data_IF_723776502753
#
_entry.id   IF_723776502753
#
_cell.length_a   1.000
_cell.length_b   1.000
_cell.length_c   1.000
_cell.angle_alpha   90.00
_cell.angle_beta   90.00
_cell.angle_gamma   90.00
#
_symmetry.space_group_name_H-M   'P 1'
#
loop_
_entity.id
_entity.type
_entity.pdbx_description
1 polymer ?
#
# COMPACT_ATOMS: atom_id res chain seq x y z
N UNK A 1 -55.42 -18.42 -30.91
CA UNK A 1 -56.47 -18.46 -29.47
C UNK A 1 -56.16 -19.42 -28.25
N UNK A 2 -55.37 -18.75 -27.46
CA UNK A 2 -55.20 -19.48 -25.90
C UNK A 2 -54.96 -20.83 -25.96
N UNK A 3 -54.17 -21.46 -25.58
CA UNK A 3 -53.86 -21.74 -23.67
C UNK A 3 -52.81 -22.51 -23.69
N UNK A 4 -51.88 -22.52 -22.40
CA UNK A 4 -50.56 -22.49 -21.25
C UNK A 4 -50.51 -24.30 -21.72
N UNK A 5 -49.10 -24.49 -21.58
CA UNK A 5 -48.24 -25.36 -20.75
C UNK A 5 -46.87 -25.50 -21.43
N UNK A 6 -46.12 -24.45 -20.33
CA UNK A 6 -45.18 -25.10 -18.84
C UNK A 6 -44.96 -25.97 -18.94
N UNK A 7 -43.46 -25.96 -18.35
CA UNK A 7 -42.15 -26.86 -17.67
C UNK A 7 -41.07 -26.17 -18.88
N UNK A 8 -39.75 -25.57 -18.91
CA UNK A 8 -39.38 -26.01 -17.86
C UNK A 8 -38.01 -25.61 -16.92
N UNK A 9 -38.11 -25.17 -15.71
CA UNK A 9 -37.05 -24.15 -15.25
C UNK A 9 -35.84 -24.70 -15.10
N UNK A 10 -34.67 -23.81 -15.89
CA UNK A 10 -33.66 -23.49 -15.20
C UNK A 10 -33.21 -22.22 -15.01
N UNK A 11 -32.46 -21.71 -13.76
CA UNK A 11 -32.15 -21.09 -12.64
C UNK A 11 -30.42 -20.41 -13.67
N UNK A 12 -30.80 -19.73 -15.13
CA UNK A 12 -29.75 -19.35 -15.45
C UNK A 12 -29.56 -18.14 -14.44
N UNK A 13 -28.54 -18.24 -13.46
CA UNK A 13 -28.26 -16.42 -13.13
C UNK A 13 -27.52 -15.92 -13.85
N UNK A 14 -28.02 -14.77 -14.37
CA UNK A 14 -27.88 -13.99 -15.58
C UNK A 14 -27.05 -12.69 -14.62
N UNK A 15 -25.45 -13.44 -14.51
CA UNK A 15 -24.77 -11.98 -13.92
C UNK A 15 -24.52 -11.19 -15.18
N UNK A 16 -25.47 -10.43 -14.84
CA UNK A 16 -25.40 -8.96 -15.95
C UNK A 16 -24.04 -8.33 -15.16
N UNK A 17 -22.86 -8.41 -15.44
CA UNK A 17 -22.24 -7.00 -14.96
C UNK A 17 -22.07 -6.01 -15.53
N UNK A 18 -22.77 -5.24 -14.71
CA UNK A 18 -23.52 -3.97 -15.26
C UNK A 18 -22.17 -2.90 -15.33
N UNK A 19 -21.89 -2.43 -16.96
CA UNK A 19 -20.77 -1.26 -17.76
C UNK A 19 -20.63 -0.25 -16.33
N UNK A 20 -21.15 -0.12 -15.27
CA UNK A 20 -20.39 0.62 -14.00
C UNK A 20 -19.03 0.65 -13.79
N UNK A 21 -18.99 -0.80 -14.55
CA UNK A 21 -17.04 -1.49 -13.71
C UNK A 21 -15.98 -0.58 -14.00
N UNK A 22 -16.22 0.45 -14.97
CA UNK A 22 -15.02 0.84 -16.27
C UNK A 22 -15.18 2.17 -15.48
N UNK A 23 -15.30 3.05 -14.23
CA UNK A 23 -15.23 3.74 -13.95
C UNK A 23 -14.29 3.96 -12.16
N UNK A 24 -13.42 3.85 -12.26
CA UNK A 24 -12.57 3.56 -10.44
C UNK A 24 -12.91 3.73 -9.72
N UNK A 25 -14.50 2.43 -9.52
CA UNK A 25 -14.74 2.31 -8.35
C UNK A 25 -14.00 1.05 -7.74
N UNK A 26 -13.46 0.11 -8.25
CA UNK A 26 -12.69 -0.95 -7.74
C UNK A 26 -11.87 -1.05 -6.57
N UNK A 27 -11.77 0.43 -5.70
CA UNK A 27 -10.82 0.79 -5.14
C UNK A 27 -12.11 1.10 -3.53
N UNK A 28 -13.04 1.67 -3.76
CA UNK A 28 -14.00 2.17 -2.53
C UNK A 28 -14.93 0.75 -1.65
N UNK A 29 -14.92 -0.40 -2.38
CA UNK A 29 -15.38 -1.27 -1.36
C UNK A 29 -14.08 -1.62 -0.10
N UNK A 30 -13.02 -1.56 -0.43
CA UNK A 30 -11.55 -1.51 0.70
C UNK A 30 -11.66 -0.21 1.52
N UNK A 31 -12.52 0.65 1.23
CA UNK A 31 -12.30 2.12 1.96
C UNK A 31 -13.08 1.99 3.42
N UNK A 32 -11.80 2.53 4.01
CA UNK A 32 -12.14 2.86 5.75
C UNK A 32 -12.75 3.96 5.81
N UNK A 33 -13.91 3.68 6.65
CA UNK A 33 -14.35 5.22 7.29
C UNK A 33 -14.84 5.62 8.54
N UNK A 34 -14.73 6.86 9.10
CA UNK A 34 -15.23 7.13 9.55
C UNK A 34 -16.63 6.75 10.60
N UNK A 35 -17.09 6.09 11.93
CA UNK A 35 -18.41 5.87 12.39
C UNK A 35 -18.77 6.98 12.24
N UNK A 36 -19.35 7.77 11.83
CA UNK A 36 -20.60 8.49 11.89
C UNK A 36 -20.55 9.58 13.25
N UNK A 37 -20.41 10.54 13.46
CA UNK A 37 -20.90 11.10 15.07
C UNK A 37 -19.90 10.60 16.03
N UNK A 38 -18.85 10.20 15.83
CA UNK A 38 -17.30 9.43 16.72
C UNK A 38 -16.21 9.76 16.56
N UNK A 39 -16.16 10.87 15.31
CA UNK A 39 -14.97 11.78 15.77
C UNK A 39 -14.96 13.06 15.19
N UNK A 40 -13.89 13.69 15.84
CA UNK A 40 -13.68 15.25 15.94
C UNK A 40 -13.35 15.54 14.51
N UNK A 41 -14.01 16.29 13.26
CA UNK A 41 -13.70 16.79 11.62
C UNK A 41 -12.08 17.46 12.10
N UNK A 42 -11.15 17.00 11.06
CA UNK A 42 -10.25 18.21 11.43
C UNK A 42 -9.70 18.37 9.94
N UNK A 43 -9.29 19.72 9.52
CA UNK A 43 -8.81 20.32 8.62
C UNK A 43 -8.20 19.42 7.90
N UNK A 44 -7.54 19.77 6.18
CA UNK A 44 -6.59 18.76 5.86
C UNK A 44 -5.47 19.37 5.86
N UNK A 45 -4.65 20.24 6.94
CA UNK A 45 -3.24 20.65 6.71
C UNK A 45 -3.38 20.10 8.16
N UNK A 46 -4.52 19.66 9.15
CA UNK A 46 -4.26 19.69 10.52
C UNK A 46 -4.01 18.15 10.37
N UNK A 47 -4.76 17.58 9.36
CA UNK A 47 -4.37 16.07 9.29
C UNK A 47 -3.52 15.99 8.62
N UNK A 48 -2.80 16.35 7.91
CA UNK A 48 -1.02 16.57 7.25
C UNK A 48 0.14 16.48 8.31
N UNK A 49 -0.50 17.54 9.41
CA UNK A 49 0.36 17.51 10.50
C UNK A 49 0.75 16.93 11.22
N UNK A 50 -0.60 16.02 11.31
CA UNK A 50 -0.68 14.81 12.61
C UNK A 50 0.16 13.81 12.08
N UNK A 51 -0.04 13.21 10.35
CA UNK A 51 0.45 12.33 9.85
C UNK A 51 1.75 12.08 9.97
N UNK A 52 2.51 13.46 9.50
CA UNK A 52 3.82 13.51 9.69
C UNK A 52 4.83 13.27 11.11
N UNK A 53 3.82 14.17 12.09
CA UNK A 53 4.05 14.10 13.58
C UNK A 53 4.00 12.55 13.78
N UNK A 54 3.31 11.62 13.21
CA UNK A 54 4.11 9.34 13.39
C UNK A 54 4.88 9.23 13.15
N UNK A 55 6.39 10.29 12.52
CA UNK A 55 7.52 9.76 12.27
C UNK A 55 7.87 9.26 13.70
N UNK A 56 8.72 8.22 13.98
CA UNK A 56 9.69 8.08 15.06
C UNK A 56 10.95 7.18 14.49
N UNK A 57 12.16 8.53 14.55
CA UNK A 57 13.43 8.06 13.95
C UNK A 57 13.82 6.37 14.47
N UNK A 58 13.04 5.74 15.53
CA UNK A 58 13.26 4.30 16.13
C UNK A 58 12.54 3.51 14.84
N UNK A 59 11.69 3.72 14.14
CA UNK A 59 11.05 2.75 12.99
C UNK A 59 11.76 2.98 11.56
N UNK A 60 12.30 1.82 10.80
CA UNK A 60 12.56 1.66 9.99
C UNK A 60 12.12 1.99 8.82
N UNK A 61 10.77 2.99 9.17
CA UNK A 61 10.09 3.57 7.56
C UNK A 61 9.85 5.07 8.14
N UNK A 62 10.13 5.55 7.12
CA UNK A 62 9.29 7.74 7.63
C UNK A 62 8.42 7.81 6.62
N UNK A 63 7.76 8.83 6.95
CA UNK A 63 6.55 9.46 6.55
C UNK A 63 7.73 11.31 5.79
N UNK A 64 7.25 11.35 4.70
CA UNK A 64 7.56 12.80 4.50
C UNK A 64 6.67 13.40 3.27
N UNK A 65 6.84 14.83 3.55
CA UNK A 65 5.90 15.80 2.55
C UNK A 65 6.60 15.58 1.07
N UNK A 66 5.90 15.35 0.59
CA UNK A 66 6.22 16.08 -0.86
C UNK A 66 6.08 17.32 -2.09
N UNK A 67 6.61 17.99 -2.75
CA UNK A 67 6.72 19.25 -3.64
C UNK A 67 5.01 19.63 -3.60
N UNK A 68 4.20 18.27 -3.92
CA UNK A 68 2.62 18.55 -4.31
C UNK A 68 1.25 18.58 -2.90
N UNK A 69 2.11 18.75 -1.96
CA UNK A 69 1.37 18.51 -0.98
C UNK A 69 1.12 17.33 -0.51
N UNK A 70 1.58 15.93 -1.33
CA UNK A 70 0.95 14.56 -1.03
C UNK A 70 1.96 14.19 0.09
N UNK A 71 1.77 12.94 1.20
CA UNK A 71 2.84 12.72 2.35
C UNK A 71 2.66 11.22 1.59
N UNK A 72 4.31 10.70 1.50
CA UNK A 72 5.40 9.73 0.78
C UNK A 72 5.37 8.88 2.38
N UNK A 73 4.63 7.95 2.44
CA UNK A 73 4.99 6.73 3.36
C UNK A 73 6.35 5.88 2.82
N UNK A 74 7.26 5.66 3.19
CA UNK A 74 8.63 4.93 2.39
C UNK A 74 8.76 3.62 3.63
N UNK A 75 9.41 2.41 3.29
CA UNK A 75 10.08 1.40 3.85
C UNK A 75 11.26 1.12 2.94
N UNK A 76 12.14 1.21 3.36
CA UNK A 76 13.49 0.46 2.56
C UNK A 76 14.03 -0.55 3.56
N UNK A 77 13.44 -1.56 2.98
CA UNK A 77 13.43 -3.23 3.37
C UNK A 77 14.38 -3.97 2.92
N UNK A 78 15.24 -3.40 2.20
CA UNK A 78 16.67 -4.10 1.59
C UNK A 78 17.34 -2.61 0.77
N UNK A 79 18.55 -2.58 1.22
CA UNK A 79 19.22 -0.88 1.18
C UNK A 79 20.36 -1.28 1.02
N UNK A 80 21.06 -1.06 2.49
CA UNK A 80 22.52 -1.14 2.86
C UNK A 80 22.71 -2.14 3.59
N UNK A 81 22.27 -2.48 4.29
CA UNK A 81 22.52 -4.44 4.79
C UNK A 81 22.72 -5.23 3.96
N UNK A 82 22.27 -5.26 2.29
CA UNK A 82 22.06 -6.06 1.31
C UNK A 82 23.65 -5.96 1.13
N UNK A 83 23.98 -4.93 0.44
CA UNK A 83 25.46 -4.47 0.11
C UNK A 83 26.90 -4.90 0.95
N UNK A 84 26.27 -4.76 2.25
CA UNK A 84 27.82 -5.32 3.32
C UNK A 84 27.74 -7.11 3.43
N UNK A 85 27.01 -7.40 2.77
CA UNK A 85 26.97 -8.76 2.96
C UNK A 85 27.10 -9.55 1.40
N UNK A 86 26.41 -8.99 0.56
CA UNK A 86 26.46 -9.69 -0.67
C UNK A 86 27.58 -9.44 -1.40
N UNK A 87 28.42 -8.43 -1.46
CA UNK A 87 29.50 -7.95 -2.02
C UNK A 87 29.76 -7.42 -3.51
N UNK A 88 29.33 -8.28 -4.00
CA UNK A 88 29.22 -8.11 -5.63
C UNK A 88 27.76 -8.25 -6.41
N UNK A 89 27.01 -8.48 -5.36
CA UNK A 89 25.06 -8.43 -5.11
C UNK A 89 24.68 -6.72 -4.73
N UNK A 90 24.24 -6.20 -5.48
CA UNK A 90 23.28 -4.97 -5.26
C UNK A 90 21.79 -5.47 -4.99
N UNK A 91 21.37 -5.28 -3.46
CA UNK A 91 19.83 -5.95 -3.56
C UNK A 91 18.85 -4.49 -3.14
N UNK A 92 18.16 -3.78 -3.62
CA UNK A 92 17.12 -2.33 -2.96
C UNK A 92 15.94 -3.48 -2.88
N UNK A 93 15.07 -2.67 -1.84
CA UNK A 93 13.74 -3.42 -2.11
C UNK A 93 13.01 -2.66 -1.04
N UNK A 94 11.96 -1.94 -1.92
CA UNK A 94 10.99 -0.93 -1.15
C UNK A 94 9.74 -1.14 -1.15
N UNK A 95 9.18 -0.54 -0.16
CA UNK A 95 7.61 -0.19 -0.01
C UNK A 95 7.33 0.69 -0.30
N UNK A 96 6.19 1.63 -0.73
CA UNK A 96 6.13 2.65 -0.78
C UNK A 96 4.44 3.14 -0.98
N UNK A 97 3.72 3.87 0.08
CA UNK A 97 2.23 4.56 -0.44
C UNK A 97 2.42 6.05 -0.37
N UNK A 98 1.62 6.24 -1.57
CA UNK A 98 1.63 8.20 -1.40
C UNK A 98 0.07 8.38 -1.20
N UNK A 99 0.16 9.31 -0.54
CA UNK A 99 -0.93 9.66 0.35
C UNK A 99 -1.53 11.37 -0.31
N UNK A 100 -2.60 11.10 -1.14
CA UNK A 100 -2.77 12.45 -1.62
C UNK A 100 -4.22 12.92 -1.01
N UNK A 101 -4.64 13.92 -0.74
CA UNK A 101 -5.79 14.43 0.22
C UNK A 101 -6.28 15.04 -0.68
N UNK A 102 -8.04 14.93 -0.34
CA UNK A 102 -9.36 15.19 -1.28
C UNK A 102 -10.19 15.94 -0.26
N UNK A 103 -9.94 17.28 0.20
CA UNK A 103 -10.30 17.66 0.91
C UNK A 103 -12.20 17.88 0.89
N UNK A 104 -12.29 17.99 -0.86
CA UNK A 104 -13.49 18.23 -1.00
C UNK A 104 -14.58 17.04 -0.53
N UNK A 105 -13.91 15.93 -0.56
CA UNK A 105 -14.88 14.53 0.00
C UNK A 105 -14.17 13.91 1.17
N UNK A 106 -13.15 15.15 1.39
CA UNK A 106 -12.79 14.56 3.05
C UNK A 106 -12.18 13.07 3.43
N UNK A 107 -11.37 12.68 2.14
CA UNK A 107 -10.56 11.58 1.58
C UNK A 107 -9.14 11.96 1.83
N UNK A 108 -8.33 11.02 2.04
CA UNK A 108 -7.08 10.22 1.92
C UNK A 108 -6.92 9.39 0.95
N UNK A 109 -6.26 9.66 -0.52
CA UNK A 109 -6.35 8.49 -1.68
C UNK A 109 -5.41 8.07 -1.69
N UNK A 110 -5.04 6.70 -1.35
CA UNK A 110 -3.44 6.05 -0.91
C UNK A 110 -3.12 5.26 -2.43
N UNK A 111 -2.11 5.10 -3.33
CA UNK A 111 -1.09 4.79 -3.96
C UNK A 111 0.00 4.07 -3.40
N UNK A 112 -0.36 2.26 -3.50
CA UNK A 112 0.74 1.24 -2.44
C UNK A 112 1.85 1.23 -4.03
N UNK A 113 2.61 0.88 -3.49
CA UNK A 113 3.84 0.22 -4.56
C UNK A 113 4.78 -0.37 -3.76
N UNK A 114 5.44 -1.12 -4.53
CA UNK A 114 6.58 -2.28 -3.99
C UNK A 114 7.20 -2.22 -5.25
N UNK A 115 9.07 -1.80 -4.98
CA UNK A 115 9.85 -2.53 -5.88
C UNK A 115 11.09 -3.35 -5.19
N UNK A 116 11.71 -3.71 -6.39
CA UNK A 116 12.89 -4.27 -5.78
C UNK A 116 13.74 -4.39 -6.94
N UNK A 117 14.99 -4.51 -6.76
CA UNK A 117 15.94 -4.92 -7.59
C UNK A 117 17.14 -5.40 -7.64
N UNK A 118 17.61 -6.36 -7.72
CA UNK A 118 18.87 -7.19 -7.61
C UNK A 118 19.83 -7.17 -9.20
N UNK A 119 21.01 -6.59 -8.78
CA UNK A 119 22.31 -6.43 -9.45
C UNK A 119 23.20 -7.33 -9.24
N UNK A 120 23.76 -8.29 -10.09
CA UNK A 120 25.38 -8.74 -9.77
C UNK A 120 25.88 -9.17 -11.07
N UNK A 121 27.29 -9.77 -11.44
CA UNK A 121 27.83 -10.28 -11.93
C UNK A 121 27.05 -10.90 -13.25
N UNK A 122 26.64 -10.62 -14.60
CA UNK A 122 25.86 -11.06 -15.45
C UNK A 122 24.34 -11.03 -15.08
N UNK A 123 23.85 -10.69 -13.97
CA UNK A 123 22.48 -10.85 -13.16
C UNK A 123 21.96 -9.63 -13.04
N UNK A 124 20.72 -9.15 -13.42
CA UNK A 124 20.19 -7.70 -13.37
C UNK A 124 18.06 -9.01 -13.40
N UNK A 125 17.96 -9.14 -12.54
CA UNK A 125 16.59 -8.75 -11.93
C UNK A 125 15.31 -7.56 -11.37
N UNK A 126 14.26 -7.04 -11.70
CA UNK A 126 13.42 -6.25 -11.51
C UNK A 126 12.42 -6.76 -11.28
N UNK A 127 11.58 -6.30 -10.02
CA UNK A 127 10.11 -6.51 -9.63
C UNK A 127 9.58 -5.09 -9.28
N UNK A 128 8.02 -4.79 -9.54
CA UNK A 128 7.42 -3.84 -9.34
C UNK A 128 5.81 -4.44 -9.16
N UNK A 129 5.42 -3.75 -7.62
CA UNK A 129 3.86 -3.88 -8.29
C UNK A 129 3.12 -2.68 -7.73
N UNK A 130 2.33 -1.96 -8.52
CA UNK A 130 1.37 -0.93 -7.58
C UNK A 130 0.07 -1.79 -7.63
N UNK A 131 -0.80 -1.38 -6.73
CA UNK A 131 -2.27 -1.96 -6.61
C UNK A 131 -2.93 -1.48 -5.08
N UNK A 132 -3.09 -2.57 -4.67
CA UNK A 132 -4.00 -2.21 -2.92
C UNK A 132 -3.66 -3.92 -1.94
N UNK A 133 -2.71 -3.08 -1.62
CA UNK A 133 -1.92 -4.41 -0.08
C UNK A 133 -2.98 -4.36 0.96
N UNK A 134 -3.79 -4.97 1.35
CA UNK A 134 -4.78 -5.75 2.15
C UNK A 134 -4.22 -6.03 3.55
N UNK A 135 -3.10 -6.78 3.20
CA UNK A 135 -2.24 -7.65 3.69
C UNK A 135 -1.05 -7.97 3.31
N UNK A 136 0.28 -8.00 4.12
CA UNK A 136 1.24 -8.10 3.80
C UNK A 136 2.31 -8.69 4.89
N UNK A 137 2.99 -9.39 4.85
CA UNK A 137 4.11 -10.00 6.30
C UNK A 137 5.09 -10.63 5.39
N UNK A 138 6.12 -10.44 5.51
CA UNK A 138 7.47 -10.87 4.49
C UNK A 138 8.62 -11.05 5.73
N UNK A 139 8.62 -12.21 6.13
CA UNK A 139 9.77 -12.66 7.04
C UNK A 139 11.00 -12.86 6.12
N UNK A 140 12.39 -12.30 6.58
CA UNK A 140 13.51 -13.21 5.45
C UNK A 140 14.59 -13.10 6.72
N UNK A 141 15.33 -14.45 6.33
CA UNK A 141 16.20 -14.94 7.00
C UNK A 141 17.27 -15.65 6.59
N UNK A 142 18.58 -15.21 6.47
CA UNK A 142 19.98 -15.72 5.79
C UNK A 142 20.72 -15.67 6.52
N UNK A 143 21.29 -17.03 6.39
CA UNK A 143 22.61 -17.71 7.09
C UNK A 143 23.80 -17.80 5.89
N UNK A 144 24.76 -17.09 6.76
CA UNK A 144 25.97 -17.25 5.98
C UNK A 144 27.49 -18.13 6.55
N UNK A 145 27.96 -19.41 5.76
CA UNK A 145 28.67 -19.66 6.48
C UNK A 145 29.88 -18.63 6.25
N UNK A 146 30.28 -18.69 7.40
CA UNK A 146 31.80 -17.61 7.56
C UNK A 146 32.62 -18.42 8.32
N UNK A 147 33.98 -18.43 7.74
CA UNK A 147 35.58 -19.02 8.72
C UNK A 147 35.99 -19.70 7.78
N UNK A 148 36.89 -20.32 8.37
CA UNK A 148 37.95 -21.59 7.95
C UNK A 148 37.52 -22.75 9.13
N UNK A 149 37.46 -23.66 8.47
CA UNK A 149 37.42 -24.94 9.80
C UNK A 149 37.25 -24.66 10.75
N UNK A 150 36.52 -24.92 11.92
CA UNK A 150 35.03 -25.45 11.90
C UNK A 150 34.23 -24.35 10.85
N UNK A 151 33.20 -24.25 10.15
CA UNK A 151 32.13 -23.43 9.82
C UNK A 151 31.37 -23.29 10.09
N UNK A 152 31.04 -22.30 11.09
CA UNK A 152 29.79 -21.99 12.08
C UNK A 152 28.86 -21.02 11.12
N UNK A 153 27.41 -21.53 11.10
CA UNK A 153 26.55 -21.04 10.22
C UNK A 153 26.39 -19.44 11.30
N UNK A 154 26.64 -18.51 10.73
CA UNK A 154 25.77 -17.66 11.48
C UNK A 154 24.37 -16.32 10.63
N UNK A 155 23.47 -16.17 11.18
CA UNK A 155 22.49 -15.49 10.66
C UNK A 155 22.94 -13.93 10.58
N UNK A 156 22.82 -13.53 9.10
CA UNK A 156 23.83 -12.65 8.55
C UNK A 156 22.50 -11.25 8.32
N UNK A 157 21.36 -12.02 8.52
CA UNK A 157 20.38 -11.34 8.15
C UNK A 157 19.12 -11.53 8.36
N UNK A 158 18.20 -10.97 8.77
CA UNK A 158 16.63 -11.14 9.28
C UNK A 158 15.76 -9.71 9.06
N UNK A 159 14.98 -10.21 8.61
CA UNK A 159 14.05 -8.81 8.42
C UNK A 159 12.84 -9.23 8.63
N UNK A 160 12.13 -8.57 8.94
CA UNK A 160 10.41 -8.58 9.56
C UNK A 160 9.45 -7.82 9.07
N UNK A 161 9.39 -7.29 7.88
CA UNK A 161 8.54 -6.66 7.19
C UNK A 161 6.75 -7.25 7.64
N UNK A 162 6.39 -6.08 7.88
CA UNK A 162 4.41 -6.37 8.13
C UNK A 162 4.05 -4.55 7.67
N UNK A 163 3.64 -4.66 6.71
CA UNK A 163 2.86 -3.46 5.96
C UNK A 163 2.09 -2.32 7.36
N UNK A 164 1.37 -3.34 8.14
CA UNK A 164 0.46 -2.70 9.12
C UNK A 164 1.27 -1.53 9.91
N UNK A 165 2.23 -2.08 10.56
CA UNK A 165 3.22 -1.24 11.18
C UNK A 165 3.56 -0.02 10.47
N UNK A 166 3.52 0.14 8.87
CA UNK A 166 3.34 1.34 8.67
C UNK A 166 2.69 2.28 7.88
N UNK A 167 1.42 1.17 7.53
CA UNK A 167 0.19 1.95 7.34
C UNK A 167 -1.12 2.16 8.04
N UNK A 168 -1.04 1.24 9.15
CA UNK A 168 -1.92 1.23 10.92
C UNK A 168 -2.08 2.19 11.16
N UNK A 169 -0.94 2.54 11.74
CA UNK A 169 -1.09 4.37 12.17
C UNK A 169 -1.64 5.33 11.60
N UNK A 170 -1.19 5.29 10.44
CA UNK A 170 -1.85 6.34 9.22
C UNK A 170 -3.32 6.00 8.87
N UNK A 171 -3.92 4.88 8.89
CA UNK A 171 -5.29 4.87 8.71
C UNK A 171 -5.76 5.46 9.86
N UNK A 172 -5.48 5.02 11.04
CA UNK A 172 -6.28 5.32 12.14
C UNK A 172 -5.61 6.58 12.65
N UNK A 173 -4.75 7.86 12.43
CA UNK A 173 -4.74 9.11 12.52
C UNK A 173 -6.36 9.72 11.76
N UNK A 174 -6.04 9.33 10.31
CA UNK A 174 -7.21 9.92 8.95
C UNK A 174 -8.76 9.56 9.41
N UNK A 175 -8.56 8.53 10.15
CA UNK A 175 -9.94 7.78 10.77
C UNK A 175 -10.16 8.75 11.96
N UNK A 176 -9.74 8.83 12.70
CA UNK A 176 -9.75 9.68 14.07
C UNK A 176 -9.98 11.35 13.39
N UNK A 177 -9.86 11.43 12.88
CA UNK A 177 -9.87 13.00 12.27
C UNK A 177 -10.95 13.58 11.46
N UNK A 178 -12.12 11.93 11.25
CA UNK A 178 -12.92 12.30 10.39
C UNK A 178 -12.82 12.04 8.79
N UNK A 179 -11.63 11.97 8.36
CA UNK A 179 -11.17 11.11 7.07
C UNK A 179 -11.34 10.21 6.60
N UNK A 180 -11.97 9.88 5.21
CA UNK A 180 -12.09 8.15 4.97
C UNK A 180 -10.52 8.25 4.19
N UNK A 181 -10.47 7.09 4.01
CA UNK A 181 -9.01 5.99 3.66
C UNK A 181 -9.28 5.38 2.82
N UNK A 182 -9.26 5.47 1.42
CA UNK A 182 -9.05 5.46 0.38
C UNK A 182 -7.69 5.00 -0.42
N UNK A 183 -7.69 3.39 -0.80
CA UNK A 183 -7.00 2.89 -1.35
C UNK A 183 -7.07 3.21 -2.78
N UNK A 184 -6.04 3.43 -3.93
CA UNK A 184 -6.14 3.47 -5.14
C UNK A 184 -5.15 2.55 -5.95
N UNK A 185 -5.87 2.26 -7.25
CA UNK A 185 -4.61 1.46 -8.07
C UNK A 185 -3.79 2.10 -9.16
N UNK A 186 -4.30 2.89 -9.34
CA UNK A 186 -3.58 4.16 -10.59
C UNK A 186 -3.45 5.06 -9.84
N UNK A 187 -2.32 6.01 -10.48
CA UNK A 187 -1.57 7.01 -10.52
C UNK A 187 -2.38 8.41 -10.38
N UNK A 188 -3.48 8.48 -11.66
CA UNK A 188 -4.63 9.31 -12.25
C UNK A 188 -5.69 9.31 -11.10
N UNK A 189 -5.73 8.30 -10.29
CA UNK A 189 -7.16 8.28 -9.43
C UNK A 189 -6.77 9.13 -7.88
N UNK A 190 -5.21 9.17 -7.62
CA UNK A 190 -4.77 10.36 -6.69
C UNK A 190 -5.28 11.39 -7.13
N UNK A 191 -5.25 11.65 -7.45
CA UNK A 191 -5.38 13.59 -8.11
C UNK A 191 -6.61 13.68 -8.76
N UNK A 192 -7.46 12.89 -8.74
CA UNK A 192 -9.05 12.97 -9.42
C UNK A 192 -9.51 13.89 -8.32
N UNK A 193 -9.85 14.94 -8.57
CA UNK A 193 -10.77 16.24 -8.81
C UNK A 193 -11.08 16.21 -10.29
N UNK A 194 -11.92 15.92 -10.37
CA UNK A 194 -13.15 15.91 -11.70
C UNK A 194 -14.18 17.05 -11.51
N UNK A 195 -14.66 17.76 -11.78
CA UNK A 195 -16.05 18.43 -11.65
C UNK A 195 -16.98 17.67 -12.39
N UNK A 196 -17.54 17.11 -11.97
CA UNK A 196 -18.83 16.89 -12.53
C UNK A 196 -19.43 17.65 -13.59
N UNK A 197 -19.55 18.66 -14.66
CA UNK A 197 -20.23 19.10 -15.55
C UNK A 197 -21.13 17.94 -16.73
#
# INVERSE_FOLDING_TARGET
>A
MLDAMDLEREHGITISVPLAMWRGTVSRWVAVRPEAGRHASCDAAALRARLLALNDPRQPFQYTSASDGAIVAEWRIADSTWQQFFGRFHAVEKYRATLAFSPEHSEVRVLESRSGSRTGPGEYTTNSFQGIVLFERSRHREWALTGNLPIEPREVLSYDFDVRRIKGPLIDATIACGWTWVPVILRSHLTASRKLS
#
